data_IF_910266573405
#
_entry.id   IF_910266573405
#
_cell.length_a   1.000
_cell.length_b   1.000
_cell.length_c   1.000
_cell.angle_alpha   90.00
_cell.angle_beta   90.00
_cell.angle_gamma   90.00
#
_symmetry.space_group_name_H-M   'P 1'
#
loop_
_entity.id
_entity.type
_entity.pdbx_description
1 polymer ?
#
# COMPACT_ATOMS: atom_id res chain seq x y z
N UNK A 1 -23.11 13.44 -4.23
CA UNK A 1 -22.70 12.57 -4.72
C UNK A 1 -20.99 13.27 -4.90
N UNK A 2 -20.05 12.83 -4.59
CA UNK A 2 -18.72 13.04 -4.75
C UNK A 2 -18.35 12.17 -5.92
N UNK A 3 -18.51 12.45 -7.02
CA UNK A 3 -17.72 11.45 -8.21
C UNK A 3 -16.34 12.27 -7.89
N UNK A 4 -15.18 11.11 -7.69
CA UNK A 4 -13.80 11.41 -7.13
C UNK A 4 -13.05 11.52 -8.54
N UNK A 5 -13.47 12.16 -9.68
CA UNK A 5 -12.97 12.32 -11.05
C UNK A 5 -12.14 13.43 -10.77
N UNK A 6 -10.86 13.13 -11.74
CA UNK A 6 -9.31 13.66 -11.51
C UNK A 6 -9.35 13.77 -12.91
N UNK A 7 -10.07 15.13 -13.99
CA UNK A 7 -9.56 14.77 -14.97
C UNK A 7 -8.13 15.39 -15.75
N UNK A 8 -7.50 16.25 -14.42
CA UNK A 8 -6.38 17.03 -15.03
C UNK A 8 -5.01 16.03 -14.23
N UNK A 9 -4.42 15.50 -14.99
CA UNK A 9 -3.22 14.90 -15.21
C UNK A 9 -1.69 15.39 -15.34
N UNK A 10 -1.23 15.15 -14.11
CA UNK A 10 0.24 16.10 -14.59
C UNK A 10 0.82 14.97 -15.50
N UNK A 11 1.50 15.69 -16.70
CA UNK A 11 2.46 15.22 -17.96
C UNK A 11 3.79 14.52 -17.45
N UNK A 12 3.95 15.35 -16.60
CA UNK A 12 5.41 14.58 -15.56
C UNK A 12 5.42 13.79 -14.69
N UNK A 13 4.52 13.77 -13.88
CA UNK A 13 4.48 12.66 -13.32
C UNK A 13 2.98 11.89 -12.71
N UNK A 14 2.61 12.35 -14.01
CA UNK A 14 1.29 11.22 -13.84
C UNK A 14 -0.09 11.69 -12.43
N UNK A 15 0.22 12.88 -11.88
CA UNK A 15 -0.42 13.07 -10.82
C UNK A 15 -1.49 13.92 -11.22
N UNK A 16 -2.79 13.22 -10.68
CA UNK A 16 -4.12 13.63 -10.99
C UNK A 16 -4.68 14.61 -10.21
N UNK A 17 -5.87 15.66 -10.68
CA UNK A 17 -6.26 16.62 -9.57
C UNK A 17 -7.57 17.08 -10.13
N UNK A 18 -8.61 17.28 -9.32
CA UNK A 18 -9.52 17.50 -9.69
C UNK A 18 -9.68 18.84 -10.24
N UNK A 19 -9.17 19.96 -9.75
CA UNK A 19 -9.12 21.32 -10.54
C UNK A 19 -7.94 21.76 -11.49
N UNK A 20 -7.77 22.34 -12.00
CA UNK A 20 -6.72 22.80 -13.40
C UNK A 20 -5.89 23.66 -12.45
N UNK A 21 -6.18 24.47 -11.54
CA UNK A 21 -5.26 25.11 -10.63
C UNK A 21 -4.46 24.55 -9.61
N UNK A 22 -4.94 23.39 -9.30
CA UNK A 22 -4.37 22.60 -8.23
C UNK A 22 -2.60 21.87 -9.30
N UNK A 23 -3.53 21.92 -10.53
CA UNK A 23 -2.42 20.72 -11.43
C UNK A 23 -1.47 22.08 -11.86
N UNK A 24 -1.40 23.35 -12.09
CA UNK A 24 -0.98 24.27 -12.67
C UNK A 24 0.17 24.95 -11.32
N UNK A 25 -0.24 25.05 -9.89
CA UNK A 25 0.56 25.31 -8.76
C UNK A 25 1.42 23.93 -8.90
N UNK A 26 0.80 22.88 -8.78
CA UNK A 26 1.96 21.31 -8.78
C UNK A 26 2.95 21.17 -9.68
N UNK A 27 2.82 21.74 -10.89
CA UNK A 27 3.35 21.81 -12.08
C UNK A 27 4.84 22.57 -11.70
N UNK A 28 4.44 24.06 -10.94
CA UNK A 28 5.86 24.54 -10.60
C UNK A 28 6.75 23.80 -10.04
N UNK A 29 5.99 22.58 -8.87
CA UNK A 29 7.11 22.26 -7.81
C UNK A 29 8.27 21.29 -8.60
N UNK A 30 7.66 21.23 -9.77
CA UNK A 30 8.68 20.34 -10.96
C UNK A 30 9.85 21.09 -11.46
N UNK A 31 9.69 22.39 -12.01
CA UNK A 31 10.64 23.35 -12.35
C UNK A 31 11.52 23.93 -11.17
N UNK A 32 10.74 23.93 -9.51
CA UNK A 32 11.77 24.18 -8.60
C UNK A 32 12.71 22.73 -8.13
N UNK A 33 12.31 21.49 -8.78
CA UNK A 33 12.80 20.44 -7.99
C UNK A 33 13.91 20.37 -9.23
N UNK A 34 14.18 21.29 -10.22
CA UNK A 34 15.13 20.34 -11.71
C UNK A 34 16.05 20.71 -11.40
N UNK A 35 17.14 21.45 -10.39
CA UNK A 35 18.26 22.03 -9.66
C UNK A 35 18.20 20.47 -8.93
N UNK A 36 17.36 19.96 -7.88
CA UNK A 36 17.97 19.20 -6.78
C UNK A 36 17.85 17.59 -7.04
N UNK A 37 18.27 16.72 -6.13
CA UNK A 37 18.37 15.70 -6.86
C UNK A 37 16.24 14.68 -6.31
N UNK A 38 15.71 15.56 -5.50
CA UNK A 38 14.95 15.77 -5.50
C UNK A 38 13.36 14.87 -6.30
N UNK A 39 13.80 15.68 -7.65
CA UNK A 39 12.46 15.38 -8.66
C UNK A 39 12.71 13.98 -8.87
N UNK A 40 13.76 12.52 -8.45
CA UNK A 40 13.65 11.59 -8.97
C UNK A 40 12.74 10.72 -7.83
N UNK A 41 13.25 11.43 -6.74
CA UNK A 41 12.64 11.23 -5.21
C UNK A 41 11.00 11.41 -5.22
N UNK A 42 10.66 12.48 -5.75
CA UNK A 42 9.17 13.17 -5.75
C UNK A 42 8.27 12.07 -6.82
N UNK A 43 9.35 11.86 -8.26
CA UNK A 43 8.32 11.12 -8.74
C UNK A 43 7.90 9.64 -8.56
N UNK A 44 9.26 9.22 -7.80
CA UNK A 44 8.99 7.85 -7.14
C UNK A 44 7.86 8.06 -6.41
N UNK A 45 7.65 8.85 -5.59
CA UNK A 45 6.41 8.73 -4.42
C UNK A 45 5.15 8.77 -5.21
N UNK A 46 4.96 8.85 -6.73
CA UNK A 46 4.08 9.45 -7.29
C UNK A 46 4.03 7.96 -8.22
N UNK A 47 4.30 7.80 -8.65
CA UNK A 47 4.73 6.26 -9.22
C UNK A 47 4.86 5.35 -8.30
N UNK A 48 3.60 5.00 -7.92
CA UNK A 48 3.33 3.88 -6.51
C UNK A 48 4.04 2.35 -7.02
N UNK A 49 5.59 2.56 -7.10
CA UNK A 49 6.41 1.57 -7.44
C UNK A 49 6.33 0.61 -6.45
N UNK A 50 5.37 -0.29 -6.45
CA UNK A 50 4.69 -1.72 -5.86
C UNK A 50 5.37 -2.83 -6.98
N UNK A 51 6.78 -3.22 -6.85
CA UNK A 51 7.33 -3.69 -8.05
C UNK A 51 6.61 -5.52 -7.89
N UNK A 52 6.03 -5.44 -6.18
CA UNK A 52 5.63 -6.81 -6.35
C UNK A 52 4.00 -6.91 -6.49
N UNK A 53 3.70 -7.44 -7.52
CA UNK A 53 2.62 -7.97 -7.98
C UNK A 53 1.75 -8.95 -8.13
N UNK A 54 1.15 -9.33 -7.51
CA UNK A 54 0.22 -10.86 -7.07
C UNK A 54 0.24 -10.77 -8.52
N UNK A 55 0.50 -12.65 -8.67
CA UNK A 55 0.41 -13.27 -9.88
C UNK A 55 -1.29 -13.89 -9.78
N UNK A 56 -2.15 -13.88 -8.46
CA UNK A 56 -2.86 -14.35 -8.77
C UNK A 56 -3.97 -13.48 -8.79
N UNK A 57 -3.86 -11.99 -8.29
CA UNK A 57 -4.39 -10.88 -8.82
C UNK A 57 -3.88 -9.92 -8.55
N UNK A 58 -4.48 -8.57 -9.49
CA UNK A 58 -4.19 -7.59 -9.82
C UNK A 58 -3.58 -6.27 -8.82
N UNK A 59 -3.14 -7.19 -7.47
CA UNK A 59 -2.98 -6.43 -6.27
C UNK A 59 -1.55 -6.24 -6.46
N UNK A 60 -0.95 -4.79 -6.39
CA UNK A 60 0.50 -4.73 -6.04
C UNK A 60 0.68 -4.25 -4.07
N UNK A 61 2.11 -4.60 -4.16
CA UNK A 61 2.75 -4.13 -2.48
C UNK A 61 3.70 -3.88 -3.32
N UNK A 62 4.28 -2.82 -2.07
CA UNK A 62 5.38 -1.93 -2.16
C UNK A 62 7.04 -2.98 -1.20
N UNK A 63 6.71 -3.59 -0.52
CA UNK A 63 7.27 -4.85 0.08
C UNK A 63 7.01 -6.50 -0.50
N UNK A 64 7.98 -6.77 -0.73
CA UNK A 64 8.28 -8.25 -1.08
C UNK A 64 7.59 -9.21 0.32
N UNK A 65 7.39 -8.83 1.15
CA UNK A 65 7.19 -9.60 2.38
C UNK A 65 5.26 -9.71 2.73
N UNK A 66 4.75 -8.27 2.16
CA UNK A 66 3.35 -7.79 2.07
C UNK A 66 2.91 -8.55 1.48
N UNK A 67 3.40 -8.96 -0.18
CA UNK A 67 2.96 -9.81 -0.94
C UNK A 67 3.18 -11.33 -0.66
N UNK A 68 3.95 -11.74 -0.18
CA UNK A 68 3.96 -13.26 0.63
C UNK A 68 2.94 -13.75 1.44
N UNK A 69 2.76 -12.41 2.30
CA UNK A 69 1.61 -12.51 3.64
C UNK A 69 0.35 -12.50 2.55
N UNK A 70 0.13 -11.44 1.36
CA UNK A 70 -0.83 -11.25 0.82
C UNK A 70 -1.83 -12.93 -0.06
N UNK A 71 -0.77 -13.46 -0.66
CA UNK A 71 -0.23 -15.19 -1.41
C UNK A 71 -0.94 -16.11 -0.22
N UNK A 72 -0.88 -15.48 1.03
CA UNK A 72 -1.88 -17.01 1.72
C UNK A 72 -3.18 -17.07 1.52
N UNK A 73 -3.85 -15.75 1.28
CA UNK A 73 -5.33 -15.50 1.07
C UNK A 73 -5.39 -16.30 0.02
N UNK A 74 -4.74 -16.59 -0.93
CA UNK A 74 -4.84 -17.32 -2.18
C UNK A 74 -4.61 -18.86 -1.84
N UNK A 75 -3.44 -19.06 -1.42
CA UNK A 75 -3.28 -20.50 -1.05
C UNK A 75 -4.37 -20.89 0.36
N UNK A 76 -4.90 -19.94 0.95
CA UNK A 76 -5.37 -20.57 2.25
C UNK A 76 -4.40 -21.18 3.33
N UNK A 77 -3.18 -20.74 2.85
CA UNK A 77 -1.65 -21.79 3.85
C UNK A 77 -2.00 -20.73 5.55
N UNK A 78 -2.00 -21.41 6.63
CA UNK A 78 -2.34 -20.72 8.04
C UNK A 78 -1.15 -21.51 8.54
N UNK A 79 -0.07 -20.76 8.61
CA UNK A 79 1.06 -22.01 9.42
C UNK A 79 1.20 -21.46 11.11
N UNK A 80 0.40 -20.51 11.37
CA UNK A 80 0.81 -20.11 13.08
C UNK A 80 -0.44 -20.84 13.39
N UNK A 81 -0.51 -21.59 14.53
CA UNK A 81 -1.73 -21.95 15.20
C UNK A 81 -1.14 -21.63 16.85
N UNK A 82 -2.07 -21.73 17.32
CA UNK A 82 -2.39 -21.57 18.54
C UNK A 82 -2.53 -22.50 19.97
N UNK A 83 -1.70 -22.60 20.27
CA UNK A 83 -1.44 -24.18 20.97
C UNK A 83 -2.51 -24.19 22.14
N UNK A 84 -3.18 -23.62 22.96
CA UNK A 84 -4.24 -23.40 23.79
C UNK A 84 -5.45 -23.95 22.97
N UNK A 85 -6.09 -24.00 21.73
CA UNK A 85 -7.23 -24.17 21.24
C UNK A 85 -6.81 -24.42 19.63
N UNK A 86 -5.73 -24.70 19.35
CA UNK A 86 -4.79 -25.17 17.90
C UNK A 86 -5.96 -24.58 16.88
N UNK A 87 -6.63 -23.22 17.04
CA UNK A 87 -6.75 -22.21 15.99
C UNK A 87 -5.63 -22.01 14.81
N UNK A 88 -5.59 -21.85 13.62
CA UNK A 88 -4.51 -21.55 12.57
C UNK A 88 -5.38 -19.98 12.30
N UNK A 89 -3.97 -19.74 12.18
CA UNK A 89 -3.88 -17.90 11.35
C UNK A 89 -2.79 -17.78 9.98
N UNK A 90 -3.10 -17.11 9.50
CA UNK A 90 -2.16 -16.72 8.10
C UNK A 90 -1.82 -15.79 8.68
N UNK A 91 -1.45 -14.87 9.77
CA UNK A 91 -0.19 -13.46 9.54
C UNK A 91 -0.49 -14.09 11.91
N UNK A 92 0.92 -13.33 11.75
CA UNK A 92 1.48 -14.10 13.25
C UNK A 92 0.77 -13.18 14.28
N UNK A 93 0.65 -11.19 13.57
CA UNK A 93 -0.09 -10.42 14.98
C UNK A 93 -1.42 -10.67 14.35
N UNK A 94 -1.90 -11.45 14.04
CA UNK A 94 -3.43 -11.91 14.30
C UNK A 94 -3.50 -13.10 15.63
N UNK A 95 -2.40 -14.27 15.46
CA UNK A 95 -2.35 -14.79 16.24
C UNK A 95 -1.97 -14.55 17.57
N UNK A 96 -0.84 -13.31 17.24
CA UNK A 96 -0.96 -12.37 19.09
C UNK A 96 -1.90 -11.92 19.76
N UNK A 97 -2.51 -11.12 18.79
CA UNK A 97 -4.09 -10.63 18.99
C UNK A 97 -4.91 -11.37 19.86
N UNK A 98 -5.52 -12.51 18.86
CA UNK A 98 -5.89 -13.90 19.24
C UNK A 98 -5.37 -15.11 20.97
N UNK A 99 -4.14 -14.41 21.20
CA UNK A 99 -3.88 -15.04 22.36
C UNK A 99 -4.09 -14.30 23.49
N UNK A 100 -4.05 -12.90 23.31
CA UNK A 100 -4.92 -12.09 24.05
C UNK A 100 -6.25 -12.69 25.00
N UNK A 101 -7.16 -12.90 23.57
CA UNK A 101 -8.13 -13.72 24.32
C UNK A 101 -8.22 -14.74 25.50
N UNK A 102 -7.50 -15.37 25.57
CA UNK A 102 -6.99 -16.47 26.33
C UNK A 102 -6.56 -16.02 27.93
N UNK A 103 -5.33 -15.09 27.64
CA UNK A 103 -5.02 -14.87 28.82
C UNK A 103 -5.61 -13.30 29.55
N UNK A 104 -7.03 -13.03 28.96
CA UNK A 104 -8.09 -11.90 29.23
C UNK A 104 -7.30 -11.03 29.72
N UNK A 105 -5.96 -10.36 28.76
CA UNK A 105 -5.67 -9.09 29.06
C UNK A 105 -6.08 -8.62 28.04
N UNK A 106 -6.43 -7.32 28.53
CA UNK A 106 -7.37 -5.71 27.72
C UNK A 106 -6.42 -5.44 27.26
N UNK A 107 -6.92 -4.91 26.48
CA UNK A 107 -5.49 -3.65 25.70
C UNK A 107 -5.07 -2.55 27.03
#
# INVERSE_FOLDING_TARGET
>A
MHTGEKPYQCSQCGKAFSRTQDLIKHQRTHKAFSQNSNLISHNKMHTCNKPYQCSQCDKTFSQHINLIKHQRIHTGEKPYQCSPCAKTFSLSSTLKIHQRTHTGKKP
#
